data_IF_381770104165
#
_entry.id   IF_381770104165
#
_cell.length_a   1.000
_cell.length_b   1.000
_cell.length_c   1.000
_cell.angle_alpha   90.00
_cell.angle_beta   90.00
_cell.angle_gamma   90.00
#
_symmetry.space_group_name_H-M   'P 1'
#
loop_
_entity.id
_entity.type
_entity.pdbx_description
1 polymer ?
#
# COMPACT_ATOMS: atom_id res chain seq x y z
N UNK A 1 -3.38 29.92 -3.95
CA UNK A 1 -2.89 28.15 -4.22
C UNK A 1 -3.36 27.62 -5.87
N UNK A 2 -2.34 26.80 -6.17
CA UNK A 2 -3.08 26.38 -7.56
C UNK A 2 -3.47 25.06 -7.05
N UNK A 3 -4.37 24.61 -7.49
CA UNK A 3 -5.20 23.42 -7.39
C UNK A 3 -4.54 22.98 -8.12
N UNK A 4 -4.71 21.53 -7.37
CA UNK A 4 -4.22 20.13 -8.16
C UNK A 4 -5.35 18.72 -8.24
N UNK A 5 -5.36 18.81 -9.53
CA UNK A 5 -5.86 17.15 -9.35
C UNK A 5 -4.97 16.18 -9.37
N UNK A 6 -5.10 15.71 -8.05
CA UNK A 6 -4.66 14.21 -7.28
C UNK A 6 -5.52 13.19 -7.93
N UNK A 7 -4.84 11.48 -7.37
CA UNK A 7 -5.94 10.67 -7.09
C UNK A 7 -5.16 10.05 -6.04
N UNK A 8 -5.76 9.78 -4.80
CA UNK A 8 -4.77 9.47 -3.91
C UNK A 8 -5.48 8.17 -3.44
N UNK A 9 -4.44 6.82 -3.14
CA UNK A 9 -4.94 5.81 -2.45
C UNK A 9 -4.53 5.77 -1.33
N UNK A 10 -5.18 4.70 -0.68
CA UNK A 10 -4.69 4.05 0.46
C UNK A 10 -4.82 2.61 0.68
N UNK A 11 -3.69 2.13 1.08
CA UNK A 11 -3.42 0.61 1.05
C UNK A 11 -3.35 -0.14 2.34
N UNK A 12 -4.29 -1.13 2.35
CA UNK A 12 -4.12 -1.66 3.58
C UNK A 12 -3.88 -3.21 3.95
N UNK A 13 -3.53 -3.77 4.93
CA UNK A 13 -3.23 -5.19 4.91
C UNK A 13 -4.45 -6.05 5.66
N UNK A 14 -4.96 -7.02 4.99
CA UNK A 14 -5.83 -7.62 5.58
C UNK A 14 -5.52 -8.41 6.84
N UNK A 15 -5.82 -8.61 7.59
CA UNK A 15 -5.79 -9.56 9.25
C UNK A 15 -4.49 -9.23 9.37
N UNK A 16 -4.03 -8.30 9.55
CA UNK A 16 -2.95 -7.58 10.01
C UNK A 16 -2.79 -8.08 11.69
N UNK A 17 -3.82 -8.09 12.64
CA UNK A 17 -3.56 -8.49 13.81
C UNK A 17 -3.58 -10.24 13.96
N UNK A 18 -4.06 -10.96 13.47
CA UNK A 18 -4.01 -11.76 12.74
C UNK A 18 -2.71 -12.57 12.87
N UNK A 19 -1.95 -11.59 11.64
CA UNK A 19 -0.50 -11.73 11.52
C UNK A 19 0.05 -11.46 12.95
N UNK A 20 0.16 -10.48 13.73
CA UNK A 20 1.00 -10.29 14.50
C UNK A 20 0.39 -11.56 16.03
N UNK A 21 -0.91 -12.25 15.90
CA UNK A 21 -1.15 -13.38 16.89
C UNK A 21 -0.16 -13.87 16.18
N UNK A 22 -0.18 -14.65 15.17
CA UNK A 22 0.33 -15.64 14.72
C UNK A 22 1.80 -15.54 14.65
N UNK A 23 2.84 -14.43 14.43
CA UNK A 23 4.29 -14.34 14.35
C UNK A 23 4.76 -13.96 14.78
N UNK A 24 4.01 -12.88 16.46
CA UNK A 24 5.00 -12.10 17.29
C UNK A 24 4.92 -10.62 16.68
N UNK A 25 4.72 -9.45 17.13
CA UNK A 25 4.95 -8.46 16.28
C UNK A 25 5.62 -7.66 15.79
N UNK A 26 7.38 -8.36 16.62
CA UNK A 26 8.51 -7.85 16.03
C UNK A 26 8.86 -8.54 14.39
N UNK A 27 8.53 -9.93 14.07
CA UNK A 27 8.68 -10.40 12.73
C UNK A 27 7.22 -9.58 11.99
N UNK A 28 6.30 -9.31 12.29
CA UNK A 28 5.22 -9.16 11.61
C UNK A 28 5.48 -7.64 10.78
N UNK A 29 6.27 -6.59 11.68
CA UNK A 29 6.62 -5.23 11.48
C UNK A 29 7.84 -5.91 9.91
N UNK A 30 8.53 -6.57 10.95
CA UNK A 30 9.88 -7.14 9.82
C UNK A 30 8.85 -7.27 8.24
N UNK A 31 8.54 -8.44 8.09
CA UNK A 31 7.65 -8.81 6.82
C UNK A 31 6.87 -7.45 6.10
N UNK A 32 6.07 -6.76 7.41
CA UNK A 32 5.04 -5.37 6.56
C UNK A 32 6.11 -4.56 5.86
N UNK A 33 7.40 -3.89 6.95
CA UNK A 33 8.79 -3.18 6.38
C UNK A 33 9.14 -4.03 4.58
N UNK A 34 9.09 -5.19 4.56
CA UNK A 34 9.84 -5.58 3.13
C UNK A 34 8.80 -5.12 2.43
N UNK A 35 7.20 -5.46 2.64
CA UNK A 35 6.36 -5.10 1.64
C UNK A 35 6.30 -3.67 1.28
N UNK A 36 6.39 -2.85 2.30
CA UNK A 36 6.50 -1.85 2.14
C UNK A 36 7.87 -1.05 1.17
N UNK A 37 8.67 -1.80 1.15
CA UNK A 37 9.50 -1.94 -0.05
C UNK A 37 9.09 -2.24 -1.01
N UNK A 38 8.25 -3.06 -1.37
CA UNK A 38 8.31 -3.61 -2.59
C UNK A 38 6.85 -2.76 -3.07
N UNK A 39 6.23 -2.00 -2.11
CA UNK A 39 4.92 -0.84 -2.65
C UNK A 39 5.93 0.02 -3.16
N UNK A 40 6.80 0.18 -2.22
CA UNK A 40 7.18 1.86 -3.10
C UNK A 40 7.74 2.06 -4.22
N UNK A 41 8.54 0.60 -4.50
CA UNK A 41 9.03 0.46 -5.79
C UNK A 41 8.29 0.55 -6.98
N UNK A 42 6.86 -0.83 -6.76
CA UNK A 42 5.54 0.02 -7.55
C UNK A 42 5.36 1.60 -7.68
N UNK A 43 4.81 2.06 -6.47
CA UNK A 43 4.78 3.71 -6.64
C UNK A 43 5.53 4.79 -7.31
N UNK A 44 6.93 4.44 -6.78
CA UNK A 44 8.11 4.70 -7.66
C UNK A 44 7.77 4.83 -8.96
N UNK A 45 7.79 3.66 -9.71
CA UNK A 45 7.68 3.08 -10.95
C UNK A 45 6.79 3.18 -12.10
N UNK A 46 5.73 4.32 -10.86
CA UNK A 46 4.32 5.35 -12.18
C UNK A 46 4.18 6.57 -11.69
N UNK A 47 5.30 6.91 -11.30
CA UNK A 47 5.15 8.51 -11.05
C UNK A 47 4.26 9.09 -10.16
N UNK A 48 4.39 7.98 -9.46
CA UNK A 48 3.55 7.98 -7.98
C UNK A 48 4.73 8.61 -6.41
N UNK A 49 3.93 8.71 -5.63
CA UNK A 49 4.98 9.30 -4.46
C UNK A 49 4.18 8.23 -2.94
N UNK A 50 4.78 8.29 -1.94
CA UNK A 50 4.15 7.57 -1.16
C UNK A 50 4.28 9.13 0.38
N UNK A 51 2.88 9.61 0.36
CA UNK A 51 2.59 10.07 1.55
C UNK A 51 3.05 9.79 3.01
N UNK A 52 2.85 8.83 3.28
CA UNK A 52 2.42 8.54 4.65
C UNK A 52 2.20 6.94 4.67
N UNK A 53 3.03 6.08 5.70
CA UNK A 53 2.56 4.63 6.18
C UNK A 53 1.73 5.31 7.45
N UNK A 54 0.83 4.09 8.04
CA UNK A 54 0.06 4.78 9.11
C UNK A 54 -0.46 3.06 9.53
N UNK A 55 0.43 2.74 10.37
CA UNK A 55 0.05 1.03 10.69
C UNK A 55 1.00 0.46 9.71
N UNK A 56 -0.09 -0.40 9.42
CA UNK A 56 -0.22 -1.53 8.41
C UNK A 56 -0.92 -0.98 7.06
N UNK A 57 -0.45 0.24 6.67
CA UNK A 57 -1.35 0.80 5.87
C UNK A 57 -0.46 1.93 5.36
N UNK A 58 -0.46 2.41 3.90
CA UNK A 58 0.55 2.89 3.01
C UNK A 58 -1.08 4.30 2.49
N UNK A 59 -0.53 5.24 2.56
CA UNK A 59 -0.97 6.51 1.82
C UNK A 59 -0.38 7.03 0.88
N UNK A 60 -0.83 6.85 -0.32
CA UNK A 60 0.34 7.65 -1.81
C UNK A 60 -0.87 8.16 -2.39
N UNK A 61 0.11 9.10 -3.27
CA UNK A 61 -0.73 9.61 -4.92
C UNK A 61 0.36 9.48 -5.85
N UNK A 62 -0.60 9.69 -7.25
CA UNK A 62 -0.05 10.58 -8.42
C UNK A 62 -0.99 11.30 -9.12
N UNK A 63 -0.50 11.65 -10.04
CA UNK A 63 -1.02 12.93 -10.96
C UNK A 63 -1.99 12.33 -12.02
N UNK A 64 -1.39 11.65 -12.31
CA UNK A 64 -2.14 10.59 -13.12
C UNK A 64 -2.67 9.30 -12.87
N UNK A 65 -4.27 9.38 -13.08
CA UNK A 65 -4.89 8.13 -12.82
C UNK A 65 -5.44 6.57 -13.47
N UNK A 66 -4.33 6.71 -14.41
CA UNK A 66 -4.28 5.51 -15.42
C UNK A 66 -3.25 4.66 -14.33
N UNK A 67 -1.94 6.09 -14.11
CA UNK A 67 -0.40 5.14 -13.30
C UNK A 67 -1.46 4.68 -11.86
N UNK A 68 -2.01 5.62 -10.58
CA UNK A 68 -2.83 4.86 -9.62
C UNK A 68 -3.62 4.39 -9.88
N UNK A 69 -4.41 3.44 -10.91
CA UNK A 69 -4.99 2.06 -11.24
C UNK A 69 -3.95 1.17 -11.27
N UNK A 70 -3.04 1.40 -12.05
CA UNK A 70 -1.67 0.65 -12.87
C UNK A 70 -1.12 -0.20 -11.01
N UNK A 71 -1.23 1.12 -10.26
CA UNK A 71 -0.32 0.89 -9.35
C UNK A 71 -0.90 -0.01 -8.22
N UNK A 72 -2.38 0.46 -8.42
CA UNK A 72 -3.11 -0.69 -7.31
C UNK A 72 -3.67 -1.75 -7.72
N UNK A 73 -3.32 -2.00 -8.85
CA UNK A 73 -3.55 -3.26 -9.60
C UNK A 73 -2.17 -4.53 -8.80
N UNK A 74 -0.84 -3.56 -9.28
CA UNK A 74 0.19 -4.21 -8.96
C UNK A 74 0.50 -4.47 -7.46
N UNK A 75 0.01 -3.07 -6.68
CA UNK A 75 -0.54 -3.86 -5.45
C UNK A 75 -1.08 -4.85 -4.50
N UNK A 76 -2.39 -5.20 -5.40
CA UNK A 76 -2.82 -6.21 -5.19
C UNK A 76 -2.42 -7.49 -5.18
N UNK A 77 -1.25 -7.73 -5.87
CA UNK A 77 -0.45 -9.02 -5.74
C UNK A 77 0.40 -9.10 -4.75
N UNK A 78 0.67 -8.06 -4.28
CA UNK A 78 1.65 -8.36 -2.99
C UNK A 78 0.45 -8.96 -1.70
N UNK A 79 1.37 -9.93 -1.37
CA UNK A 79 1.41 -10.47 -0.36
C UNK A 79 2.82 -10.60 0.91
N UNK A 80 2.10 -11.34 2.08
CA UNK A 80 2.96 -11.84 3.58
C UNK A 80 2.53 -13.54 3.33
N UNK A 81 2.58 -14.40 3.24
CA UNK A 81 2.59 -15.90 3.27
C UNK A 81 3.28 -16.04 4.86
N UNK A 82 2.28 -16.67 5.84
CA UNK A 82 2.73 -17.12 6.85
C UNK A 82 1.96 -18.32 7.53
N UNK A 83 2.25 -19.51 8.04
CA UNK A 83 2.21 -20.46 9.00
C UNK A 83 0.50 -21.27 7.77
N UNK A 84 0.78 -21.05 6.57
CA UNK A 84 -0.03 -21.47 5.65
C UNK A 84 -1.31 -20.59 5.38
N UNK A 85 -1.76 -18.69 5.78
CA UNK A 85 -2.26 -18.08 5.68
C UNK A 85 -1.76 -17.12 4.40
N UNK A 86 -2.69 -16.37 3.98
CA UNK A 86 -1.95 -15.54 2.78
C UNK A 86 -2.72 -14.23 3.10
N UNK A 87 -2.05 -12.90 3.40
CA UNK A 87 -2.86 -11.80 3.43
C UNK A 87 -2.32 -11.17 2.52
N UNK A 88 -3.55 -9.98 1.88
CA UNK A 88 -3.12 -9.28 1.03
C UNK A 88 -3.40 -8.08 1.43
N UNK A 89 -2.86 -6.90 0.30
CA UNK A 89 -3.38 -5.68 0.55
C UNK A 89 -4.19 -5.18 -0.28
N UNK A 90 -5.13 -4.45 0.43
CA UNK A 90 -6.25 -3.87 -0.57
C UNK A 90 -6.51 -2.51 -0.75
N UNK A 91 -6.45 -2.19 -1.94
CA UNK A 91 -6.42 -0.26 -2.47
C UNK A 91 -7.67 0.33 -2.31
N UNK A 92 -7.64 1.21 -1.93
CA UNK A 92 -9.00 2.07 -2.33
C UNK A 92 -8.32 3.36 -2.91
N UNK A 93 -8.97 4.33 -4.41
CA UNK A 93 -8.39 5.26 -5.08
C UNK A 93 -9.76 6.30 -5.13
N UNK A 94 -9.23 7.40 -4.74
CA UNK A 94 -10.17 8.65 -4.95
C UNK A 94 -9.33 9.62 -5.54
N UNK A 95 -10.04 10.68 -6.63
CA UNK A 95 -9.85 11.43 -7.62
C UNK A 95 -10.29 12.63 -7.11
N UNK A 96 -9.70 13.81 -6.61
CA UNK A 96 -10.29 14.86 -6.62
C UNK A 96 -9.39 16.19 -6.67
N UNK A 97 -9.75 17.33 -6.63
CA UNK A 97 -8.76 18.58 -6.73
C UNK A 97 -8.75 18.70 -4.93
N UNK A 98 -7.49 18.74 -4.73
CA UNK A 98 -6.65 19.05 -3.26
C UNK A 98 -5.90 20.97 -3.44
#
# INVERSE_FOLDING_TARGET
>A
MIQKTLTVGFSDLDGFIKLIESVGEEKAIKLLFIKFKEIEKIIDSKNGEIRKIIGDSVLFSFANIQDAVSAGKDISTISICEKGEIFYFHTGLATGTV
#
